data_IF_106942179058
#
_entry.id   IF_106942179058
#
_cell.length_a   1.000
_cell.length_b   1.000
_cell.length_c   1.000
_cell.angle_alpha   90.00
_cell.angle_beta   90.00
_cell.angle_gamma   90.00
#
_symmetry.space_group_name_H-M   'P 1'
#
loop_
_entity.id
_entity.type
_entity.pdbx_description
1 polymer ?
#
# COMPACT_ATOMS: atom_id res chain seq x y z
N UNK A 1 -4.36 -17.15 17.44
CA UNK A 1 -6.01 -16.56 16.57
C UNK A 1 -5.68 -17.44 14.94
N UNK A 2 -7.37 -17.99 14.71
CA UNK A 2 -7.28 -17.41 13.33
C UNK A 2 -7.18 -16.15 12.50
N UNK A 3 -6.75 -16.29 10.88
CA UNK A 3 -6.19 -15.30 10.28
C UNK A 3 -7.73 -14.67 10.07
N UNK A 4 -8.14 -13.82 9.88
CA UNK A 4 -9.51 -12.93 9.26
C UNK A 4 -9.81 -13.33 7.64
N UNK A 5 -11.02 -13.48 7.86
CA UNK A 5 -10.95 -14.00 5.60
C UNK A 5 -10.19 -12.81 4.89
N UNK A 6 -10.70 -11.53 5.52
CA UNK A 6 -9.63 -10.31 4.67
C UNK A 6 -8.41 -10.81 4.43
N UNK A 7 -7.30 -10.93 5.61
CA UNK A 7 -6.29 -11.32 6.05
C UNK A 7 -6.02 -12.25 4.62
N UNK A 8 -6.35 -13.44 5.03
CA UNK A 8 -6.14 -14.57 4.33
C UNK A 8 -6.26 -14.43 2.49
N UNK A 9 -7.11 -13.19 2.17
CA UNK A 9 -7.09 -12.70 0.83
C UNK A 9 -6.52 -12.15 0.02
N UNK A 10 -6.23 -10.94 1.52
CA UNK A 10 -4.85 -10.04 1.02
C UNK A 10 -3.21 -10.77 1.12
N UNK A 11 -3.29 -12.07 1.37
CA UNK A 11 -2.39 -13.01 2.04
C UNK A 11 -1.31 -11.72 2.89
N UNK A 12 -1.98 -11.52 3.94
CA UNK A 12 -1.20 -10.54 4.92
C UNK A 12 -1.97 -11.68 6.01
N UNK A 13 -2.31 -12.75 6.26
CA UNK A 13 -3.05 -13.48 7.44
C UNK A 13 -1.53 -13.39 8.81
N UNK A 14 -0.45 -12.93 8.50
CA UNK A 14 0.54 -13.27 9.24
C UNK A 14 0.35 -12.24 9.91
N UNK A 15 0.22 -10.74 9.69
CA UNK A 15 -0.16 -9.75 10.15
C UNK A 15 -1.68 -9.73 11.18
N UNK A 16 -2.20 -11.24 11.06
CA UNK A 16 -3.44 -10.77 11.76
C UNK A 16 -3.25 -10.84 13.33
N UNK A 17 -4.45 -9.70 13.88
CA UNK A 17 -4.32 -9.30 15.15
C UNK A 17 -2.77 -9.01 16.07
N UNK A 18 -2.03 -8.52 15.15
CA UNK A 18 -0.75 -7.63 15.43
C UNK A 18 -1.55 -6.67 16.41
N UNK A 19 -0.88 -6.52 17.56
CA UNK A 19 -1.30 -5.33 18.78
C UNK A 19 -0.85 -3.79 18.35
N UNK A 20 0.27 -3.53 16.95
CA UNK A 20 1.11 -2.46 17.14
C UNK A 20 -0.16 -1.57 16.40
N UNK A 21 -0.74 -1.43 16.15
CA UNK A 21 -1.48 -0.03 15.89
C UNK A 21 -3.36 -0.54 17.07
N UNK A 22 -3.08 -1.29 17.70
CA UNK A 22 -5.11 -1.41 18.24
C UNK A 22 -4.16 -2.26 20.00
N UNK A 23 -4.71 -2.18 20.77
CA UNK A 23 -4.70 -3.30 21.54
C UNK A 23 -5.77 -4.24 21.61
N UNK A 24 -7.11 -4.12 20.87
CA UNK A 24 -8.07 -4.93 20.92
C UNK A 24 -7.64 -6.16 19.68
N UNK A 25 -7.68 -7.02 20.33
CA UNK A 25 -7.81 -8.24 19.24
C UNK A 25 -9.33 -9.14 19.09
N UNK A 26 -9.58 -9.53 18.12
CA UNK A 26 -10.98 -10.51 17.78
C UNK A 26 -11.39 -10.03 16.53
N UNK A 27 -12.20 -10.13 15.97
CA UNK A 27 -13.40 -9.90 14.78
C UNK A 27 -14.11 -8.79 14.71
N UNK A 28 -14.36 -7.86 13.76
CA UNK A 28 -15.12 -7.69 13.64
C UNK A 28 -16.05 -8.29 12.12
N UNK A 29 -17.55 -8.36 11.70
CA UNK A 29 -18.23 -8.37 11.60
C UNK A 29 -18.83 -7.23 10.24
N UNK A 30 -19.41 -7.87 9.41
CA UNK A 30 -20.15 -6.40 8.58
C UNK A 30 -20.91 -5.61 9.50
N UNK A 31 -21.85 -6.05 10.12
CA UNK A 31 -22.73 -5.81 10.74
C UNK A 31 -22.19 -4.43 11.97
N UNK A 32 -20.76 -5.08 12.27
CA UNK A 32 -20.51 -3.99 13.08
C UNK A 32 -19.33 -2.77 12.47
N UNK A 33 -19.38 -3.23 11.08
CA UNK A 33 -18.82 -1.72 10.37
C UNK A 33 -19.71 -0.80 9.72
N UNK A 34 -19.23 0.50 10.14
CA UNK A 34 -20.79 1.60 9.04
C UNK A 34 -20.43 1.57 7.95
N UNK A 35 -21.28 2.07 7.12
CA UNK A 35 -21.79 2.16 5.58
C UNK A 35 -20.84 2.42 5.21
N UNK A 36 -20.00 3.94 5.26
CA UNK A 36 -18.82 4.38 5.10
C UNK A 36 -17.68 3.69 5.30
N UNK A 37 -17.29 3.22 6.91
CA UNK A 37 -15.84 1.85 6.72
C UNK A 37 -15.83 0.77 5.66
N UNK A 38 -17.02 0.18 5.57
CA UNK A 38 -17.04 -0.66 4.61
C UNK A 38 -16.98 -0.67 3.24
N UNK A 39 -17.62 0.69 2.66
CA UNK A 39 -16.85 1.34 1.70
C UNK A 39 -15.61 1.26 0.90
N UNK A 40 -15.10 2.09 2.42
CA UNK A 40 -13.66 2.26 2.68
C UNK A 40 -12.42 0.74 2.31
N UNK A 41 -12.99 0.44 3.45
CA UNK A 41 -12.38 -1.40 3.33
C UNK A 41 -12.30 -1.94 1.66
N UNK A 42 -13.67 -1.99 1.28
CA UNK A 42 -13.92 -2.40 0.08
C UNK A 42 -13.13 -1.55 -1.28
N UNK A 43 -13.22 -0.46 -1.23
CA UNK A 43 -12.08 0.36 -1.73
C UNK A 43 -10.68 0.20 -1.89
N UNK A 44 -10.28 0.25 -0.53
CA UNK A 44 -8.72 -0.13 -0.18
C UNK A 44 -8.05 -1.09 -0.38
N UNK A 45 -9.18 -2.30 -0.47
CA UNK A 45 -8.21 -3.80 -0.20
C UNK A 45 -8.90 -4.67 -1.50
N UNK A 46 -9.86 -3.74 -1.87
CA UNK A 46 -10.39 -4.66 -3.04
C UNK A 46 -11.25 -5.92 -2.81
N UNK A 47 -11.96 -6.05 -2.05
CA UNK A 47 -12.31 -7.16 -1.44
C UNK A 47 -13.87 -6.63 -1.47
N UNK A 48 -14.99 -7.06 -1.75
CA UNK A 48 -16.30 -7.51 -1.45
C UNK A 48 -16.31 -8.03 -0.26
N UNK A 49 -16.64 -7.60 1.23
CA UNK A 49 -17.39 -7.85 1.96
C UNK A 49 -18.35 -8.90 2.15
N UNK A 50 -18.64 -10.07 1.90
CA UNK A 50 -20.00 -10.59 2.64
C UNK A 50 -20.15 -10.76 3.34
N UNK A 51 -21.61 -11.39 4.01
CA UNK A 51 -22.08 -11.40 5.12
C UNK A 51 -21.34 -12.35 6.76
N UNK A 52 -20.51 -13.39 5.36
CA UNK A 52 -19.58 -14.20 6.41
C UNK A 52 -18.03 -14.06 6.49
N UNK A 53 -17.70 -12.90 5.86
CA UNK A 53 -16.30 -12.08 6.20
C UNK A 53 -16.02 -11.35 7.36
N UNK A 54 -15.37 -11.70 7.49
CA UNK A 54 -14.69 -11.38 9.31
C UNK A 54 -13.11 -10.66 8.84
N UNK A 55 -13.39 -9.61 9.19
CA UNK A 55 -11.97 -8.39 9.36
C UNK A 55 -11.21 -8.30 10.91
N UNK A 56 -10.18 -8.93 11.47
CA UNK A 56 -9.84 -8.72 12.06
C UNK A 56 -9.37 -7.09 12.74
N UNK A 57 -9.41 -6.92 14.15
CA UNK A 57 -9.17 -5.08 14.76
C UNK A 57 -8.49 -4.70 14.46
N UNK A 58 -7.10 -5.15 14.18
CA UNK A 58 -5.90 -4.99 13.14
C UNK A 58 -5.69 -4.87 12.07
N UNK A 59 -6.58 -5.41 10.87
CA UNK A 59 -6.76 -5.34 9.47
C UNK A 59 -7.56 -3.84 9.59
N UNK A 60 -9.18 -4.19 10.46
CA UNK A 60 -9.44 -3.13 10.32
C UNK A 60 -8.95 -1.75 10.72
N UNK A 61 -8.16 -1.63 11.54
CA UNK A 61 -7.40 -0.24 12.28
C UNK A 61 -6.61 0.14 11.24
N UNK A 62 -5.55 -0.91 10.13
CA UNK A 62 -4.99 -0.35 9.23
C UNK A 62 -5.77 -0.06 7.72
N UNK A 63 -6.39 -0.57 7.40
CA UNK A 63 -7.52 -0.06 6.49
C UNK A 63 -7.98 1.22 6.96
N UNK A 64 -8.88 1.35 7.84
CA UNK A 64 -9.72 2.50 8.07
C UNK A 64 -8.76 3.53 8.16
N UNK A 65 -7.74 3.42 9.52
CA UNK A 65 -7.52 4.70 9.93
C UNK A 65 -6.00 4.95 9.50
N UNK A 66 -5.21 3.73 9.08
CA UNK A 66 -3.59 3.80 9.00
C UNK A 66 -3.32 3.92 7.69
N UNK A 67 -4.20 3.42 6.85
CA UNK A 67 -4.13 3.76 5.38
C UNK A 67 -2.95 4.54 4.39
N UNK A 68 -3.45 5.85 4.81
CA UNK A 68 -3.03 6.59 4.05
C UNK A 68 -1.40 6.92 4.86
N UNK A 69 -1.36 6.90 5.96
CA UNK A 69 -0.02 6.86 6.65
C UNK A 69 0.91 5.60 6.16
N UNK A 70 0.63 4.55 5.60
CA UNK A 70 1.33 3.88 5.33
C UNK A 70 1.74 3.82 3.52
N UNK A 71 0.88 5.00 2.76
CA UNK A 71 1.30 5.26 1.74
C UNK A 71 2.66 6.45 1.95
N UNK A 72 3.93 5.90 1.72
CA UNK A 72 4.87 7.03 1.97
C UNK A 72 5.65 7.69 1.12
N UNK A 73 5.06 7.28 -0.25
CA UNK A 73 5.25 8.08 -1.68
C UNK A 73 3.78 8.13 -2.59
N UNK A 74 4.38 8.98 -3.48
CA UNK A 74 2.90 8.68 -4.27
C UNK A 74 2.58 7.92 -5.22
N UNK A 75 1.09 7.76 -5.31
CA UNK A 75 0.95 6.67 -6.09
C UNK A 75 1.64 6.65 -7.14
N UNK A 76 1.91 7.59 -8.09
CA UNK A 76 2.05 8.17 -9.65
C UNK A 76 0.90 7.04 -10.37
N UNK A 77 -0.37 7.82 -10.28
CA UNK A 77 -1.73 6.94 -11.23
C UNK A 77 -1.55 7.31 -12.66
N UNK A 78 -0.62 7.74 -13.15
CA UNK A 78 0.23 7.87 -14.27
C UNK A 78 1.18 7.43 -15.18
N UNK A 79 2.17 6.93 -14.02
CA UNK A 79 3.13 6.22 -14.12
C UNK A 79 4.28 7.40 -14.90
N UNK A 80 4.30 8.84 -14.27
CA UNK A 80 5.00 10.01 -15.10
C UNK A 80 6.42 9.90 -14.21
N UNK A 81 6.51 9.12 -13.06
CA UNK A 81 7.79 9.32 -12.35
C UNK A 81 8.67 8.44 -11.95
N UNK A 82 10.15 8.62 -12.84
CA UNK A 82 10.67 8.42 -13.11
C UNK A 82 12.11 7.88 -11.49
N UNK A 83 11.50 8.93 -10.92
CA UNK A 83 11.77 7.98 -9.41
C UNK A 83 10.92 8.29 -8.21
N UNK A 84 10.97 8.03 -7.33
CA UNK A 84 9.95 7.89 -6.14
C UNK A 84 9.91 8.90 -5.48
N UNK A 85 8.58 9.95 -5.61
CA UNK A 85 8.35 11.32 -4.67
C UNK A 85 7.75 11.03 -3.58
N UNK A 86 8.44 11.37 -2.52
CA UNK A 86 8.37 11.69 -1.24
C UNK A 86 7.68 12.72 -0.59
N UNK A 87 7.64 13.95 -1.06
CA UNK A 87 7.51 15.41 -0.97
C UNK A 87 6.06 15.75 -1.26
N UNK A 88 5.41 16.57 -0.36
CA UNK A 88 4.37 17.40 -0.31
C UNK A 88 3.42 16.70 -0.83
N UNK A 89 3.03 15.29 -0.46
CA UNK A 89 2.06 14.57 -0.42
C UNK A 89 0.35 14.80 -0.03
N UNK A 90 -0.25 14.87 -0.98
CA UNK A 90 -1.83 14.61 -0.57
C UNK A 90 -2.51 13.89 -0.63
N UNK A 91 -3.18 13.22 0.21
CA UNK A 91 -4.34 11.88 0.42
C UNK A 91 -5.98 12.40 -0.07
N UNK A 92 -5.99 11.67 -1.24
CA UNK A 92 -7.58 12.05 -1.83
C UNK A 92 -8.42 11.65 -1.03
N UNK A 93 -9.24 12.24 -1.00
CA UNK A 93 -10.60 11.63 -0.09
C UNK A 93 -11.71 11.10 -0.73
N UNK A 94 -13.04 10.45 -0.17
CA UNK A 94 -13.83 9.33 -0.80
C UNK A 94 -14.52 10.20 -2.62
N UNK A 95 -14.68 11.34 -2.04
CA UNK A 95 -15.21 12.26 -3.34
C UNK A 95 -14.16 12.30 -4.39
N UNK A 96 -12.85 12.58 -3.90
CA UNK A 96 -12.12 12.81 -5.25
C UNK A 96 -11.72 11.77 -5.82
N UNK A 97 -11.90 10.42 -4.83
CA UNK A 97 -11.45 9.07 -5.77
C UNK A 97 -12.19 8.69 -7.00
N UNK A 98 -13.83 9.35 -6.14
CA UNK A 98 -15.10 8.82 -6.93
C UNK A 98 -14.80 9.67 -8.34
N UNK A 99 -14.66 10.48 -8.22
CA UNK A 99 -15.17 12.16 -9.36
C UNK A 99 -13.60 11.53 -10.50
N UNK A 100 -12.48 11.33 -9.36
CA UNK A 100 -11.49 10.70 -10.70
C UNK A 100 -11.20 9.40 -11.29
N UNK A 101 -12.19 8.49 -10.79
CA UNK A 101 -11.96 7.09 -11.12
C UNK A 101 -13.14 7.44 -11.99
N UNK A 102 -14.29 8.07 -12.44
CA UNK A 102 -14.95 8.48 -13.59
C UNK A 102 -14.76 9.06 -14.48
N UNK A 103 -13.30 10.93 -13.82
CA UNK A 103 -12.72 11.46 -15.24
C UNK A 103 -11.78 10.93 -16.05
N UNK A 104 -11.16 9.93 -15.14
CA UNK A 104 -10.04 9.16 -16.27
C UNK A 104 -10.20 7.54 -16.67
N UNK A 105 -11.47 7.36 -16.47
CA UNK A 105 -11.94 5.72 -16.66
C UNK A 105 -11.12 4.68 -15.95
N UNK A 106 -10.06 5.11 -14.62
CA UNK A 106 -9.67 3.94 -13.61
C UNK A 106 -9.82 4.26 -12.39
N UNK A 107 -9.75 3.12 -11.47
CA UNK A 107 -9.50 3.30 -10.39
C UNK A 107 -8.73 4.11 -9.71
N UNK A 108 -9.25 5.29 -8.55
CA UNK A 108 -8.56 5.83 -7.81
C UNK A 108 -9.11 5.48 -6.29
N UNK A 109 -7.83 4.97 -5.42
CA UNK A 109 -8.45 4.43 -3.99
C UNK A 109 -8.30 6.02 -3.18
N UNK A 110 -9.35 6.16 -1.96
CA UNK A 110 -9.43 7.00 -1.39
C UNK A 110 -8.30 6.57 -0.28
N UNK A 111 -7.07 7.71 0.12
CA UNK A 111 -6.17 7.68 0.96
C UNK A 111 -5.15 7.34 0.26
N UNK A 112 -5.39 7.49 -1.42
CA UNK A 112 -4.37 8.06 -2.21
C UNK A 112 -3.48 8.87 -2.31
N UNK A 113 -1.89 8.55 -1.79
CA UNK A 113 -0.93 10.04 -1.63
C UNK A 113 -0.28 10.61 -3.30
N UNK A 114 -0.97 11.78 -3.57
CA UNK A 114 -0.29 12.21 -5.01
C UNK A 114 0.59 13.36 -4.79
N UNK A 115 1.55 13.16 -5.17
CA UNK A 115 2.18 14.85 -5.40
C UNK A 115 1.95 16.16 -6.08
N UNK A 116 2.54 17.33 -6.05
CA UNK A 116 1.77 17.92 -7.11
C UNK A 116 1.55 18.27 -8.20
N UNK A 117 2.82 17.29 -8.74
CA UNK A 117 2.81 17.02 -10.11
C UNK A 117 1.33 16.37 -10.35
N UNK A 118 1.27 15.17 -9.87
CA UNK A 118 0.25 14.72 -10.33
C UNK A 118 -1.40 14.91 -10.14
N UNK A 119 -1.24 16.22 -9.07
CA UNK A 119 -2.69 17.13 -8.97
C UNK A 119 -2.58 18.33 -9.71
N UNK A 120 -1.29 18.52 -10.18
CA UNK A 120 -1.61 19.24 -11.56
C UNK A 120 -1.91 18.98 -12.85
N UNK A 121 -1.40 17.28 -12.98
CA UNK A 121 -2.09 16.82 -14.36
C UNK A 121 -3.33 16.62 -14.17
N UNK A 122 -4.42 15.44 -12.88
CA UNK A 122 -5.45 16.26 -12.45
C UNK A 122 -6.25 17.01 -13.13
N UNK A 123 -5.86 18.37 -12.82
CA UNK A 123 -6.58 19.28 -13.23
C UNK A 123 -6.14 20.22 -13.86
N UNK A 124 -5.53 19.44 -14.79
CA UNK A 124 -5.52 19.92 -16.49
C UNK A 124 -4.38 20.92 -16.66
N UNK A 125 -3.43 21.45 -15.52
CA UNK A 125 -2.57 22.37 -15.54
C UNK A 125 -1.16 21.79 -16.28
N UNK A 126 -1.04 20.81 -16.47
CA UNK A 126 -0.21 20.34 -17.13
C UNK A 126 -0.29 18.95 -18.20
N UNK A 127 -0.15 18.74 -19.09
CA UNK A 127 0.01 17.78 -20.14
C UNK A 127 0.46 16.35 -19.69
N UNK A 128 0.03 15.15 -20.01
CA UNK A 128 1.01 14.10 -20.12
C UNK A 128 1.51 13.92 -21.06
N UNK A 129 2.39 13.62 -21.67
CA UNK A 129 2.74 13.60 -23.09
C UNK A 129 2.64 11.84 -23.37
N UNK A 130 1.53 11.22 -24.11
CA UNK A 130 0.95 10.24 -24.49
C UNK A 130 1.57 9.15 -24.52
N UNK A 131 2.78 9.67 -25.55
CA UNK A 131 3.67 8.73 -26.01
C UNK A 131 4.47 8.33 -24.75
N UNK A 132 5.27 8.48 -23.72
CA UNK A 132 6.07 8.23 -22.94
C UNK A 132 5.40 6.65 -21.97
N UNK A 133 3.81 7.13 -21.75
CA UNK A 133 3.10 6.23 -21.08
C UNK A 133 2.78 5.16 -21.35
N UNK A 134 2.77 5.11 -23.31
CA UNK A 134 2.67 4.03 -23.99
C UNK A 134 3.72 3.34 -24.48
N UNK A 135 4.60 3.52 -24.39
CA UNK A 135 6.07 3.04 -24.92
C UNK A 135 6.31 2.32 -23.42
N UNK A 136 6.00 2.30 -21.88
CA UNK A 136 6.36 1.67 -21.16
C UNK A 136 5.11 0.26 -20.60
N UNK A 137 4.43 0.80 -21.54
CA UNK A 137 3.27 -0.77 -21.35
C UNK A 137 3.56 -1.53 -22.18
N UNK A 138 3.99 -1.31 -23.71
CA UNK A 138 4.37 -2.51 -24.55
C UNK A 138 5.50 -3.81 -23.89
N UNK A 139 6.70 -3.04 -23.46
CA UNK A 139 7.56 -3.81 -22.29
C UNK A 139 7.51 -4.85 -21.45
N UNK A 140 6.06 -4.79 -20.76
CA UNK A 140 5.55 -5.96 -20.20
C UNK A 140 4.74 -6.95 -20.33
N UNK A 141 4.47 -6.85 -21.75
CA UNK A 141 3.18 -7.54 -22.19
C UNK A 141 4.09 -9.14 -22.69
N UNK A 142 4.59 -9.61 -22.16
CA UNK A 142 5.97 -11.14 -22.12
C UNK A 142 5.10 -12.44 -21.45
N UNK A 143 4.48 -12.48 -20.97
CA UNK A 143 3.72 -13.39 -19.78
C UNK A 143 2.07 -13.61 -20.15
N UNK A 144 2.04 -14.59 -21.23
CA UNK A 144 0.44 -15.17 -20.59
C UNK A 144 -0.59 -15.02 -19.93
N UNK A 145 -1.70 -14.58 -20.34
CA UNK A 145 -3.51 -14.53 -19.89
C UNK A 145 -3.21 -15.51 -18.47
N UNK A 146 -3.16 -14.58 -17.18
CA UNK A 146 -3.71 -15.26 -15.82
C UNK A 146 -4.45 -14.58 -15.04
N UNK A 147 -5.67 -14.04 -14.67
CA UNK A 147 -5.92 -13.33 -13.69
C UNK A 147 -6.07 -11.71 -13.64
N UNK A 148 -7.03 -11.00 -13.38
CA UNK A 148 -6.99 -9.57 -13.66
C UNK A 148 -6.09 -9.49 -12.48
N UNK A 149 -5.03 -9.40 -12.26
CA UNK A 149 -4.34 -8.57 -11.69
C UNK A 149 -3.99 -7.50 -10.73
N UNK A 150 -5.28 -6.75 -10.20
CA UNK A 150 -5.56 -5.47 -10.06
C UNK A 150 -4.07 -5.30 -9.00
N UNK A 151 -3.18 -4.46 -9.89
CA UNK A 151 -1.99 -3.93 -9.70
C UNK A 151 -2.31 -2.55 -8.83
N UNK A 152 -2.75 -2.87 -7.79
CA UNK A 152 -2.55 -2.15 -6.31
C UNK A 152 -1.52 -2.88 -5.47
N UNK A 153 -0.19 -2.99 -5.92
CA UNK A 153 0.80 -3.81 -5.28
C UNK A 153 0.92 -2.58 -4.30
N UNK A 154 0.63 -2.11 -3.30
CA UNK A 154 1.58 -1.69 -1.83
C UNK A 154 2.81 -1.89 -2.99
N UNK A 155 3.96 -1.93 -2.89
CA UNK A 155 5.00 -1.72 -3.51
C UNK A 155 5.52 -2.09 -2.28
N UNK A 156 5.48 -4.01 -2.38
CA UNK A 156 6.97 -4.50 -1.35
C UNK A 156 6.66 -3.77 -0.42
N UNK A 157 6.31 -3.06 0.51
CA UNK A 157 6.60 -2.83 1.90
C UNK A 157 6.96 -4.19 2.66
N UNK A 158 7.67 -4.67 2.31
CA UNK A 158 7.96 -5.94 2.74
C UNK A 158 7.94 -5.98 4.37
N UNK A 159 7.30 -6.08 5.47
CA UNK A 159 7.00 -6.10 6.41
C UNK A 159 8.34 -6.65 7.65
N UNK A 160 9.36 -6.29 7.22
CA UNK A 160 10.66 -6.40 7.87
C UNK A 160 11.08 -5.50 8.89
N UNK A 161 10.68 -5.90 10.44
CA UNK A 161 10.86 -5.19 11.75
C UNK A 161 12.29 -4.18 11.55
N UNK A 162 12.46 -3.13 11.21
CA UNK A 162 13.68 -2.56 10.84
C UNK A 162 14.47 -3.14 12.31
N UNK A 163 15.53 -4.08 12.33
CA UNK A 163 16.66 -3.97 13.17
C UNK A 163 17.29 -2.87 13.61
N UNK A 164 16.73 -2.05 14.91
CA UNK A 164 17.63 -1.43 15.86
C UNK A 164 18.93 -0.79 15.07
N UNK A 165 18.89 0.44 14.09
CA UNK A 165 20.72 1.11 13.47
C UNK A 165 21.26 1.36 15.23
N UNK A 166 21.34 1.10 16.24
CA UNK A 166 21.82 1.24 17.29
C UNK A 166 23.23 0.48 17.94
N UNK A 167 23.16 -0.92 17.54
CA UNK A 167 23.98 -1.63 17.78
C UNK A 167 24.84 -2.36 16.97
N UNK A 168 25.39 -1.19 15.67
CA UNK A 168 26.69 -1.73 15.07
C UNK A 168 28.30 -0.63 15.27
N UNK A 169 28.46 -0.43 16.72
CA UNK A 169 29.59 0.40 17.21
C UNK A 169 30.22 -0.29 18.30
N UNK A 170 29.96 -1.29 18.57
CA UNK A 170 31.44 -2.24 20.07
C UNK A 170 31.80 -3.73 18.97
N UNK A 171 31.33 -4.05 18.10
CA UNK A 171 32.20 -5.09 17.61
C UNK A 171 33.01 -5.36 16.58
N UNK A 172 33.98 -4.10 16.42
CA UNK A 172 34.85 -4.13 15.27
C UNK A 172 35.84 -3.43 16.16
N UNK A 173 36.82 -4.25 17.40
CA UNK A 173 38.28 -3.93 17.67
C UNK A 173 38.21 -5.89 18.19
N UNK A 174 38.74 -6.54 18.14
CA UNK A 174 39.82 -7.67 18.53
C UNK A 174 39.44 -9.28 17.93
N UNK A 175 40.14 -9.85 17.12
CA UNK A 175 40.38 -10.64 17.30
C UNK A 175 41.25 -10.57 15.59
N UNK A 176 42.11 -10.99 14.93
CA UNK A 176 43.46 -11.97 15.49
C UNK A 176 44.81 -11.47 14.19
N UNK A 177 45.92 -11.62 14.93
CA UNK A 177 46.72 -12.20 14.07
C UNK A 177 47.64 -12.60 14.48
N UNK A 178 47.90 -13.95 14.79
CA UNK A 178 49.53 -14.68 15.45
C UNK A 178 50.16 -15.50 13.91
N UNK A 179 51.31 -15.27 14.06
CA UNK A 179 52.35 -15.62 13.59
C UNK A 179 52.20 -16.38 12.04
N UNK A 180 53.90 -15.64 11.27
CA UNK A 180 54.82 -17.02 11.03
C UNK A 180 56.46 -16.60 11.66
N UNK A 181 56.90 -17.18 11.95
CA UNK A 181 58.25 -17.20 12.35
C UNK A 181 59.18 -17.83 11.43
N UNK A 182 60.00 -17.33 10.62
CA UNK A 182 61.45 -17.95 9.88
C UNK A 182 62.15 -17.31 9.46
#
# INVERSE_FOLDING_TARGET
MDPCSVGNQLQASSDCHKTYFTSQTGFKTKQELSSTDLLLVQLRTGITLSDNHTICFHHAKVYLDRYEDLQKSCCDPFNVHKKITRKNLHAIDIDDATFLSAKFGRQFIPGWKLCPKCTQIINGKTEVDSEDCQRRRLDSDGRTAKALKFANPGRHTGFAPEANKREKRRLQTKSTSLNSDR
#
